data_IF_017363939540
#
_entry.id   IF_017363939540
#
_cell.length_a   1.000
_cell.length_b   1.000
_cell.length_c   1.000
_cell.angle_alpha   90.00
_cell.angle_beta   90.00
_cell.angle_gamma   90.00
#
_symmetry.space_group_name_H-M   'P 1'
#
loop_
_entity.id
_entity.type
_entity.pdbx_description
1 polymer ?
#
# COMPACT_ATOMS: atom_id res chain seq x y z
N UNK A 1 -3.48 -51.82 -26.19
CA UNK A 1 -2.33 -50.99 -26.11
C UNK A 1 -3.01 -50.07 -25.79
N UNK A 2 -2.96 -49.83 -23.94
CA UNK A 2 -3.18 -48.52 -23.28
C UNK A 2 -2.37 -47.63 -23.38
N UNK A 3 -3.02 -46.27 -23.06
CA UNK A 3 -2.21 -44.96 -22.43
C UNK A 3 -3.27 -44.58 -21.73
N UNK A 4 -2.94 -44.41 -20.14
CA UNK A 4 -3.22 -44.23 -18.65
C UNK A 4 -3.56 -42.57 -18.89
N UNK A 5 -4.99 -42.16 -19.07
CA UNK A 5 -5.36 -40.90 -18.07
C UNK A 5 -4.80 -40.88 -16.83
N UNK A 6 -3.66 -39.66 -16.13
CA UNK A 6 -3.76 -39.38 -14.75
C UNK A 6 -3.89 -38.26 -14.79
N UNK A 7 -5.14 -37.80 -14.64
CA UNK A 7 -6.03 -36.68 -14.00
C UNK A 7 -6.22 -37.06 -12.57
N UNK A 8 -5.61 -36.70 -11.32
CA UNK A 8 -5.77 -36.56 -9.80
C UNK A 8 -7.11 -36.90 -9.19
N UNK A 9 -7.53 -37.38 -8.88
CA UNK A 9 -9.07 -37.55 -7.75
C UNK A 9 -8.22 -36.48 -6.72
N UNK A 10 -8.29 -35.14 -6.58
CA UNK A 10 -8.15 -34.40 -5.43
C UNK A 10 -9.35 -34.91 -4.41
N UNK A 11 -9.48 -35.24 -3.30
CA UNK A 11 -10.21 -35.62 -2.82
C UNK A 11 -11.35 -34.25 -2.09
N UNK A 12 -12.70 -34.71 -2.78
CA UNK A 12 -13.72 -33.70 -2.30
C UNK A 12 -13.50 -32.45 -1.18
N UNK A 13 -13.24 -33.17 -0.16
CA UNK A 13 -12.59 -31.91 0.99
C UNK A 13 -11.83 -30.81 0.87
N UNK A 14 -11.16 -31.03 -0.56
CA UNK A 14 -9.80 -29.91 -0.95
C UNK A 14 -10.49 -28.94 -1.58
N UNK A 15 -11.75 -29.39 -2.29
CA UNK A 15 -12.35 -28.39 -3.51
C UNK A 15 -13.53 -27.58 -2.52
N UNK A 16 -13.62 -28.53 -1.06
CA UNK A 16 -14.71 -28.03 -0.33
C UNK A 16 -13.69 -26.44 0.65
N UNK A 17 -12.94 -26.74 0.68
CA UNK A 17 -11.57 -26.12 1.38
C UNK A 17 -11.52 -24.76 0.65
N UNK A 18 -11.18 -24.70 -0.84
CA UNK A 18 -11.21 -23.79 -1.38
C UNK A 18 -12.23 -22.84 -1.50
N UNK A 19 -13.46 -23.66 -1.76
CA UNK A 19 -14.34 -22.64 -2.09
C UNK A 19 -14.64 -21.96 -0.76
N UNK A 20 -14.84 -22.34 0.46
CA UNK A 20 -15.10 -21.92 1.97
C UNK A 20 -14.02 -21.06 2.37
N UNK A 21 -12.77 -20.74 1.64
CA UNK A 21 -11.26 -19.69 1.98
C UNK A 21 -12.10 -19.01 0.91
N UNK A 22 -12.28 -19.13 -0.29
CA UNK A 22 -12.97 -18.09 -1.12
C UNK A 22 -14.24 -16.92 -1.23
N UNK A 23 -15.24 -17.73 -0.43
CA UNK A 23 -16.31 -17.07 -0.06
C UNK A 23 -15.96 -16.40 1.39
N UNK A 24 -15.41 -16.66 2.22
CA UNK A 24 -15.02 -15.67 3.20
C UNK A 24 -14.18 -14.70 2.67
N UNK A 25 -13.18 -14.60 1.65
CA UNK A 25 -12.44 -13.73 0.90
C UNK A 25 -12.91 -12.57 0.54
N UNK A 26 -14.50 -13.45 -0.33
CA UNK A 26 -15.32 -12.46 -1.06
C UNK A 26 -16.02 -11.91 0.15
N UNK A 27 -16.56 -12.09 0.96
CA UNK A 27 -17.33 -11.61 1.93
C UNK A 27 -16.61 -10.24 2.50
N UNK A 28 -15.21 -10.19 2.90
CA UNK A 28 -14.07 -9.78 3.05
C UNK A 28 -14.46 -8.13 2.15
N UNK A 29 -13.79 -8.34 0.30
CA UNK A 29 -13.46 -7.68 -0.29
C UNK A 29 -15.09 -7.05 -0.92
N UNK A 30 -16.27 -7.64 -0.67
CA UNK A 30 -17.75 -6.74 -0.78
C UNK A 30 -17.74 -5.79 0.57
N UNK A 31 -17.72 -6.41 1.26
CA UNK A 31 -17.62 -5.28 2.80
C UNK A 31 -16.94 -3.94 2.57
N UNK A 32 -15.51 -4.12 2.10
CA UNK A 32 -15.34 -2.93 1.62
C UNK A 32 -15.64 -2.13 0.86
N UNK A 33 -16.00 -3.46 -0.48
CA UNK A 33 -16.50 -2.03 -1.59
C UNK A 33 -18.06 -1.46 -0.97
N UNK A 34 -19.22 -1.85 -0.23
CA UNK A 34 -20.05 -1.40 0.16
C UNK A 34 -19.50 0.19 1.08
N UNK A 35 -18.20 -0.36 1.79
CA UNK A 35 -18.01 1.24 2.39
C UNK A 35 -17.75 2.14 1.91
N UNK A 36 -16.90 2.12 0.35
CA UNK A 36 -17.18 3.22 -0.69
C UNK A 36 -18.26 3.81 -1.49
N UNK A 37 -19.34 2.96 -1.27
CA UNK A 37 -20.26 4.07 -1.35
C UNK A 37 -21.53 4.67 -0.59
N UNK A 38 -21.19 4.59 0.50
CA UNK A 38 -21.90 4.83 1.60
C UNK A 38 -21.58 6.54 2.31
N UNK A 39 -20.78 7.04 1.53
CA UNK A 39 -20.98 9.24 2.53
C UNK A 39 -20.78 9.99 1.41
N UNK A 40 -22.18 9.53 0.07
CA UNK A 40 -22.20 10.93 -0.36
C UNK A 40 -23.17 11.63 0.24
N UNK A 41 -23.15 12.03 1.42
CA UNK A 41 -24.17 12.79 2.31
C UNK A 41 -24.95 13.95 1.35
N UNK A 42 -25.41 14.57 0.91
CA UNK A 42 -27.09 15.30 0.17
C UNK A 42 -26.41 16.54 0.93
N UNK A 43 -25.60 17.35 0.66
CA UNK A 43 -24.99 19.07 0.46
C UNK A 43 -26.78 19.75 0.27
N UNK A 44 -27.68 20.03 1.12
CA UNK A 44 -28.84 20.43 0.56
C UNK A 44 -28.76 22.09 0.85
N UNK A 45 -28.49 22.45 -0.62
CA UNK A 45 -28.81 23.90 -0.83
C UNK A 45 -29.61 24.59 -0.23
N UNK A 46 -29.51 25.52 0.61
CA UNK A 46 -30.54 26.73 0.98
C UNK A 46 -30.17 27.84 0.43
N UNK A 47 -30.69 28.46 -0.40
CA UNK A 47 -30.18 29.62 -1.04
C UNK A 47 -30.63 30.42 0.23
N UNK A 48 -29.85 31.58 0.42
CA UNK A 48 -30.49 32.66 0.88
C UNK A 48 -29.57 34.25 -0.06
N UNK A 49 -30.25 35.01 -0.73
CA UNK A 49 -29.77 35.83 -1.63
C UNK A 49 -29.68 37.23 -0.12
N UNK A 50 -28.69 37.79 -0.56
CA UNK A 50 -28.93 39.79 -0.13
C UNK A 50 -27.78 40.17 -1.13
N UNK A 51 -28.16 40.61 -1.91
CA UNK A 51 -27.39 41.31 -3.10
C UNK A 51 -26.53 43.29 -3.01
N UNK A 52 -25.40 43.50 -3.41
CA UNK A 52 -25.13 44.70 -3.33
C UNK A 52 -24.92 45.34 -1.94
N UNK A 53 -23.52 45.97 -2.01
CA UNK A 53 -23.20 47.17 -2.92
C UNK A 53 -21.54 47.14 -2.99
N UNK A 54 -21.28 47.82 -4.07
CA UNK A 54 -19.61 48.40 -4.80
C UNK A 54 -19.45 49.29 -3.44
N UNK A 55 -17.72 49.74 -3.49
CA UNK A 55 -16.96 50.13 -4.89
C UNK A 55 -15.39 50.14 -4.47
N UNK A 56 -14.57 49.80 -5.53
CA UNK A 56 -13.43 50.33 -5.85
C UNK A 56 -12.16 50.76 -5.19
N UNK A 57 -11.43 50.46 -6.78
CA UNK A 57 -9.79 51.06 -6.72
C UNK A 57 -8.83 49.89 -6.89
N UNK A 58 -8.01 50.45 -7.74
CA UNK A 58 -7.01 50.50 -8.19
C UNK A 58 -6.02 49.19 -8.27
N UNK A 59 -5.37 48.59 -9.12
CA UNK A 59 -3.77 48.56 -9.57
C UNK A 59 -3.09 48.82 -8.60
N UNK A 60 -2.06 47.06 -9.15
CA UNK A 60 -0.70 47.79 -9.79
C UNK A 60 -0.30 46.72 -10.53
N UNK A 61 0.73 46.64 -11.58
CA UNK A 61 1.47 45.52 -12.70
C UNK A 61 2.44 46.03 -11.89
N UNK A 62 3.50 45.50 -12.04
CA UNK A 62 4.91 45.47 -12.11
C UNK A 62 5.83 43.83 -12.60
N UNK A 63 6.35 43.99 -13.80
CA UNK A 63 7.20 42.89 -14.54
C UNK A 63 8.48 43.00 -13.98
N UNK A 64 9.32 41.87 -14.73
CA UNK A 64 10.45 42.12 -15.08
C UNK A 64 11.75 42.18 -14.55
N UNK A 65 12.63 41.04 -14.21
CA UNK A 65 13.95 40.74 -14.79
C UNK A 65 15.03 39.82 -14.53
N UNK A 66 15.34 38.89 -15.03
CA UNK A 66 16.20 38.36 -15.71
C UNK A 66 17.82 39.22 -15.33
N UNK A 67 18.68 37.81 -14.76
CA UNK A 67 20.15 38.13 -15.24
C UNK A 67 20.66 37.11 -14.98
N UNK A 68 21.88 36.93 -16.29
CA UNK A 68 22.82 35.70 -16.26
C UNK A 68 23.75 35.91 -15.24
N UNK A 69 24.55 34.57 -14.94
CA UNK A 69 25.38 33.76 -15.58
C UNK A 69 26.81 33.64 -15.15
N UNK A 70 27.61 32.21 -15.80
CA UNK A 70 29.04 32.21 -15.21
C UNK A 70 29.33 31.40 -14.55
N UNK A 71 29.63 29.96 -15.15
CA UNK A 71 30.72 28.81 -15.56
C UNK A 71 31.74 28.73 -14.09
N UNK A 72 32.62 27.63 -14.48
CA UNK A 72 33.65 26.88 -14.55
C UNK A 72 33.86 26.03 -12.71
N UNK A 73 34.56 24.98 -12.80
CA UNK A 73 35.22 24.31 -13.33
C UNK A 73 35.48 22.57 -12.96
N UNK A 74 35.47 21.66 -13.61
CA UNK A 74 36.36 20.40 -13.71
C UNK A 74 37.39 20.07 -12.43
N UNK A 75 37.57 19.24 -11.97
CA UNK A 75 39.02 18.60 -11.53
C UNK A 75 39.10 16.93 -12.05
N UNK A 76 39.82 16.35 -12.61
CA UNK A 76 40.22 15.28 -12.35
C UNK A 76 41.31 14.58 -11.95
N UNK A 77 41.74 13.76 -11.05
CA UNK A 77 42.64 13.12 -10.71
C UNK A 77 43.09 11.68 -11.10
N UNK A 78 43.79 11.52 -11.99
CA UNK A 78 44.06 10.05 -12.75
C UNK A 78 45.34 9.62 -11.62
N UNK A 79 45.44 8.24 -10.98
CA UNK A 79 46.72 7.42 -11.08
C UNK A 79 46.69 5.81 -11.74
N UNK A 80 47.59 6.21 -12.24
CA UNK A 80 48.13 4.97 -13.06
C UNK A 80 48.86 3.67 -12.13
N UNK A 81 48.65 2.51 -12.49
CA UNK A 81 49.45 1.57 -12.82
C UNK A 81 48.82 0.28 -13.61
N UNK A 82 49.17 -0.18 -14.44
CA UNK A 82 49.38 -1.51 -14.96
C UNK A 82 49.98 -2.77 -14.19
N UNK A 83 49.26 -3.96 -14.46
CA UNK A 83 49.84 -5.15 -15.24
C UNK A 83 49.12 -6.04 -15.61
N UNK A 84 49.26 -6.94 -16.77
CA UNK A 84 48.30 -7.75 -17.41
C UNK A 84 48.51 -9.37 -17.08
N UNK A 85 47.75 -9.83 -17.62
CA UNK A 85 47.69 -11.22 -17.98
C UNK A 85 47.24 -12.57 -16.91
N UNK A 86 46.57 -13.43 -16.75
CA UNK A 86 45.86 -14.04 -18.01
C UNK A 86 44.60 -15.12 -17.32
N UNK A 87 43.72 -15.76 -18.38
CA UNK A 87 42.06 -15.94 -18.28
C UNK A 87 42.15 -17.06 -17.66
N UNK A 88 40.77 -17.16 -16.99
CA UNK A 88 39.25 -18.49 -17.58
C UNK A 88 38.69 -17.79 -16.40
N UNK A 89 37.63 -18.58 -17.58
CA UNK A 89 36.09 -18.13 -17.19
C UNK A 89 35.47 -18.21 -15.83
N UNK A 90 34.87 -17.94 -15.35
CA UNK A 90 33.12 -18.15 -14.97
C UNK A 90 32.60 -16.88 -13.94
N UNK A 91 31.46 -17.40 -14.75
CA UNK A 91 30.26 -16.40 -14.50
C UNK A 91 29.50 -15.47 -13.59
N UNK A 92 29.16 -14.21 -14.26
CA UNK A 92 29.02 -12.85 -13.02
C UNK A 92 27.74 -13.30 -12.13
N UNK A 93 28.16 -13.26 -11.29
CA UNK A 93 27.23 -12.79 -9.96
C UNK A 93 27.07 -11.66 -10.18
N UNK A 94 25.58 -11.76 -9.68
CA UNK A 94 24.56 -10.37 -9.85
C UNK A 94 25.29 -9.76 -8.36
N UNK A 95 25.53 -8.33 -8.50
CA UNK A 95 25.80 -7.41 -7.56
C UNK A 95 24.75 -7.06 -6.83
N UNK A 96 24.44 -7.54 -5.75
CA UNK A 96 23.67 -6.97 -4.38
C UNK A 96 23.96 -5.00 -4.32
N UNK A 97 23.57 -4.45 -4.84
CA UNK A 97 23.24 -2.59 -4.08
C UNK A 97 22.64 -2.94 -2.74
N UNK A 98 24.15 -2.69 -2.23
CA UNK A 98 23.98 -2.30 -0.78
C UNK A 98 22.76 -1.34 -0.43
N UNK A 99 21.56 -1.44 -0.30
CA UNK A 99 20.92 -0.47 0.67
C UNK A 99 21.47 -0.82 1.75
N UNK A 100 21.53 -0.01 2.58
CA UNK A 100 21.72 -0.22 4.51
C UNK A 100 20.61 -0.59 5.41
N UNK A 101 20.82 -2.23 5.43
CA UNK A 101 19.91 -2.70 6.46
C UNK A 101 20.00 -2.61 7.72
N UNK A 102 19.56 -1.26 7.81
CA UNK A 102 19.61 -1.04 9.53
C UNK A 102 18.57 -2.31 10.32
N UNK A 103 19.55 -3.15 10.64
CA UNK A 103 18.43 -4.44 11.48
C UNK A 103 17.57 -3.43 12.84
N UNK A 104 16.23 -4.21 12.04
CA UNK A 104 15.51 -3.60 13.08
C UNK A 104 15.56 -4.18 14.94
N UNK A 105 15.86 -3.56 15.38
CA UNK A 105 16.00 -3.79 17.14
C UNK A 105 14.32 -3.73 17.46
N UNK A 106 14.26 -5.05 18.06
CA UNK A 106 13.28 -4.67 18.94
C UNK A 106 13.06 -4.26 19.91
N UNK A 107 12.12 -3.79 20.89
CA UNK A 107 12.39 -3.22 22.42
C UNK A 107 12.98 -4.34 23.24
N UNK A 108 13.66 -4.04 24.25
CA UNK A 108 14.19 -5.71 24.98
C UNK A 108 12.94 -5.60 26.16
N UNK A 109 11.88 -4.97 26.36
CA UNK A 109 11.28 -4.79 27.33
C UNK A 109 9.81 -6.19 26.17
N UNK A 110 9.68 -5.47 25.36
CA UNK A 110 8.30 -6.10 24.66
C UNK A 110 8.77 -7.06 23.27
N UNK A 111 9.07 -8.34 23.52
CA UNK A 111 9.75 -9.05 22.09
C UNK A 111 8.29 -9.89 21.90
N UNK A 112 8.39 -9.93 20.41
CA UNK A 112 6.96 -10.12 19.34
C UNK A 112 7.18 -11.87 20.09
N UNK A 113 5.66 -12.30 20.25
CA UNK A 113 5.16 -13.38 20.51
C UNK A 113 5.19 -13.43 22.16
N UNK A 114 5.36 -12.51 22.60
CA UNK A 114 4.88 -12.32 24.15
C UNK A 114 3.86 -11.67 24.45
N UNK A 115 3.23 -11.36 25.42
CA UNK A 115 1.91 -11.17 26.04
C UNK A 115 1.95 -9.67 26.69
N UNK A 116 1.39 -8.86 25.89
CA UNK A 116 0.79 -7.66 26.25
C UNK A 116 -0.38 -7.60 27.37
N UNK A 117 -0.34 -7.18 28.32
CA UNK A 117 -0.79 -6.67 29.64
C UNK A 117 -0.82 -5.30 29.80
N UNK A 118 -2.05 -4.52 29.70
CA UNK A 118 -2.58 -3.25 30.33
C UNK A 118 -3.27 -3.44 31.25
N UNK A 119 -3.28 -2.97 32.29
CA UNK A 119 -4.58 -2.65 33.33
C UNK A 119 -6.16 -2.60 33.00
N UNK A 120 -6.40 -2.49 31.93
CA UNK A 120 -7.60 -3.01 31.09
C UNK A 120 -7.77 -4.62 30.65
N UNK A 121 -7.90 -4.84 32.00
CA UNK A 121 -9.09 -6.21 32.22
C UNK A 121 -10.03 -6.61 31.76
N UNK A 122 -10.73 -5.29 31.44
CA UNK A 122 -12.04 -5.31 31.45
C UNK A 122 -12.84 -6.86 30.41
N UNK A 123 -12.06 -7.53 29.30
CA UNK A 123 -12.50 -8.57 28.31
C UNK A 123 -11.86 -9.76 28.50
N UNK A 124 -11.11 -10.06 29.05
CA UNK A 124 -10.15 -11.49 29.47
C UNK A 124 -9.35 -12.35 28.01
N UNK A 125 -9.34 -11.27 27.21
CA UNK A 125 -8.36 -11.80 25.98
C UNK A 125 -6.94 -11.49 26.20
N UNK A 126 -6.29 -12.00 25.94
CA UNK A 126 -4.34 -11.90 25.85
C UNK A 126 -4.17 -11.39 24.71
N UNK A 127 -3.14 -10.79 24.70
CA UNK A 127 -3.33 -9.90 23.50
C UNK A 127 -1.55 -9.91 23.55
N UNK A 128 -1.06 -10.13 22.51
CA UNK A 128 0.47 -10.57 21.77
C UNK A 128 0.97 -9.52 21.23
N UNK A 129 2.40 -9.00 21.57
CA UNK A 129 2.82 -8.30 20.75
C UNK A 129 3.63 -8.95 19.39
N UNK A 130 3.22 -7.99 18.25
CA UNK A 130 3.70 -8.68 16.63
C UNK A 130 4.94 -8.19 16.21
N UNK A 131 5.12 -7.15 16.81
CA UNK A 131 6.05 -5.87 16.23
C UNK A 131 6.57 -4.98 17.79
N UNK A 132 7.64 -4.55 17.42
CA UNK A 132 8.57 -3.69 18.58
C UNK A 132 9.67 -2.79 18.19
N UNK A 133 9.82 -1.98 18.45
CA UNK A 133 11.11 -1.23 18.73
C UNK A 133 11.17 0.06 19.81
N UNK A 134 12.00 0.32 19.79
CA UNK A 134 12.84 1.60 20.91
C UNK A 134 13.51 3.02 20.36
N UNK A 135 12.78 3.89 20.38
CA UNK A 135 12.85 5.13 19.66
C UNK A 135 12.43 6.25 20.49
N UNK A 136 13.35 7.58 20.23
CA UNK A 136 12.70 8.42 20.94
C UNK A 136 10.97 8.92 19.23
N UNK A 137 10.25 8.79 19.77
CA UNK A 137 8.99 8.67 19.39
C UNK A 137 8.12 9.86 18.99
N UNK A 138 8.57 10.73 19.88
CA UNK A 138 7.96 12.31 19.93
C UNK A 138 9.09 13.88 20.10
N UNK A 139 10.16 12.85 19.58
CA UNK A 139 11.49 13.88 19.36
C UNK A 139 11.94 14.89 21.03
N UNK A 140 11.51 14.58 22.01
CA UNK A 140 11.96 15.08 23.56
C UNK A 140 13.26 14.53 23.96
N UNK A 141 14.10 13.34 23.08
CA UNK A 141 15.24 12.76 23.76
C UNK A 141 15.25 11.54 24.55
N UNK A 142 14.28 11.16 25.05
CA UNK A 142 14.07 10.03 25.74
C UNK A 142 13.35 8.73 24.50
N UNK A 143 14.24 7.50 24.81
CA UNK A 143 13.65 6.17 23.90
C UNK A 143 12.68 6.00 24.40
N UNK A 144 11.32 5.76 23.41
CA UNK A 144 10.09 5.60 23.76
C UNK A 144 9.90 4.09 23.57
N UNK A 145 9.33 2.74 24.21
CA UNK A 145 8.83 1.58 23.44
C UNK A 145 7.78 2.18 22.48
N UNK A 146 7.52 1.21 20.97
CA UNK A 146 6.38 1.47 19.77
C UNK A 146 5.99 0.46 19.96
N UNK A 147 4.97 -0.38 20.39
CA UNK A 147 4.46 -1.72 19.83
C UNK A 147 3.49 -1.76 19.08
N UNK A 148 3.39 -2.46 18.46
CA UNK A 148 2.28 -3.56 17.51
C UNK A 148 1.86 -4.77 18.49
N UNK A 149 0.39 -4.48 19.42
CA UNK A 149 0.15 -5.55 19.72
C UNK A 149 -1.60 -5.86 19.00
N UNK A 150 -2.27 -7.07 19.53
CA UNK A 150 -3.81 -7.26 18.78
C UNK A 150 -4.02 -8.84 19.78
N UNK A 151 -4.58 -9.33 19.47
CA UNK A 151 -5.45 -10.45 19.66
C UNK A 151 -5.18 -11.49 18.65
N UNK A 152 -4.82 -13.14 18.82
CA UNK A 152 -4.75 -14.01 17.77
C UNK A 152 -6.21 -14.98 18.13
N UNK A 153 -6.61 -14.64 16.91
CA UNK A 153 -8.27 -15.56 16.80
C UNK A 153 -8.24 -16.90 16.80
N UNK A 154 -7.14 -17.14 15.75
CA UNK A 154 -6.82 -18.77 16.36
C UNK A 154 -5.69 -19.42 17.09
N UNK A 155 -5.32 -19.85 17.81
CA UNK A 155 -4.22 -20.44 18.39
C UNK A 155 -3.65 -21.68 17.96
N UNK A 156 -4.02 -22.46 16.76
CA UNK A 156 -3.75 -23.44 16.15
C UNK A 156 -2.78 -22.82 14.82
N UNK A 157 -3.26 -21.69 14.42
CA UNK A 157 -2.91 -20.51 13.59
C UNK A 157 -1.08 -20.54 13.53
N UNK A 158 -0.31 -19.91 12.91
CA UNK A 158 1.06 -20.06 12.69
C UNK A 158 0.82 -18.29 13.12
N UNK A 159 1.77 -18.01 14.47
CA UNK A 159 1.73 -16.55 14.98
C UNK A 159 2.02 -15.66 14.26
N UNK A 160 0.97 -14.14 13.86
CA UNK A 160 0.88 -13.36 13.27
C UNK A 160 -0.39 -13.36 12.04
N UNK A 161 -0.84 -15.34 12.41
CA UNK A 161 -2.38 -15.49 11.01
C UNK A 161 -3.12 -15.01 12.34
N UNK A 162 -3.88 -14.88 11.43
CA UNK A 162 -5.96 -14.67 11.90
C UNK A 162 -5.63 -13.86 13.15
N UNK A 163 -4.77 -12.56 12.92
CA UNK A 163 -5.17 -11.38 13.77
C UNK A 163 -6.35 -10.45 13.87
N UNK A 164 -6.55 -9.88 14.95
CA UNK A 164 -7.73 -8.63 14.98
C UNK A 164 -7.34 -8.20 16.57
N UNK A 165 -8.14 -7.11 16.07
CA UNK A 165 -7.90 -5.89 17.32
C UNK A 165 -6.38 -5.58 17.71
N UNK A 166 -6.05 -5.05 16.78
CA UNK A 166 -4.71 -4.44 16.40
C UNK A 166 -4.60 -3.20 17.45
N UNK A 167 -3.33 -2.94 17.55
CA UNK A 167 -3.33 -1.37 18.20
C UNK A 167 -2.46 -0.97 18.33
N UNK A 168 -1.40 0.24 17.71
CA UNK A 168 -0.49 0.85 18.06
C UNK A 168 -0.34 1.09 19.38
N UNK A 169 0.69 0.90 20.47
CA UNK A 169 1.13 1.47 21.83
C UNK A 169 2.60 1.97 22.28
N UNK A 170 2.44 2.98 22.74
CA UNK A 170 3.89 3.64 23.05
C UNK A 170 3.75 3.41 24.44
N UNK A 171 4.59 3.11 25.18
CA UNK A 171 5.36 3.42 26.87
C UNK A 171 6.15 4.71 26.62
N UNK A 172 6.00 5.69 27.42
CA UNK A 172 6.63 7.10 27.14
C UNK A 172 7.95 6.64 28.37
N UNK A 173 9.42 6.95 27.50
CA UNK A 173 10.37 6.61 28.09
C UNK A 173 10.71 7.68 29.51
N UNK A 174 10.16 8.85 29.39
CA UNK A 174 10.46 10.00 30.65
C UNK A 174 9.16 9.29 31.16
N UNK A 175 7.95 8.93 31.22
CA UNK A 175 7.00 9.02 32.33
C UNK A 175 6.93 7.72 32.89
N UNK A 176 6.70 6.69 31.67
CA UNK A 176 6.81 5.12 31.86
C UNK A 176 5.19 4.89 31.73
N UNK A 177 4.45 6.06 31.31
CA UNK A 177 2.66 6.38 30.58
C UNK A 177 2.72 5.44 29.03
N UNK A 178 1.58 4.27 29.45
CA UNK A 178 1.35 4.13 28.17
C UNK A 178 0.16 5.23 27.10
N UNK A 179 -0.13 5.28 26.19
CA UNK A 179 -1.06 5.22 24.90
C UNK A 179 -1.12 4.58 24.25
N UNK A 180 -2.11 4.18 23.55
CA UNK A 180 -2.74 3.81 22.53
C UNK A 180 -3.69 4.03 21.91
N UNK A 181 -3.68 3.52 20.23
CA UNK A 181 -4.79 3.67 19.12
C UNK A 181 -5.02 2.30 19.14
N UNK A 182 -6.35 1.68 18.78
CA UNK A 182 -6.85 0.93 18.34
C UNK A 182 -7.36 0.91 17.04
N UNK A 183 -7.00 0.22 16.37
CA UNK A 183 -6.81 0.13 14.51
C UNK A 183 -8.54 -0.57 14.24
N UNK A 184 -9.09 0.20 12.92
CA UNK A 184 -10.79 -0.63 12.89
C UNK A 184 -10.02 -1.91 12.76
N UNK A 185 -11.83 -2.37 13.39
CA UNK A 185 -11.71 -3.97 14.14
C UNK A 185 -11.52 -4.76 12.57
N UNK A 186 -11.95 -4.31 11.47
CA UNK A 186 -11.27 -4.99 10.12
C UNK A 186 -9.68 -4.55 9.30
N UNK A 187 -9.28 -4.34 10.39
CA UNK A 187 -7.55 -3.75 10.18
C UNK A 187 -6.80 -4.98 10.26
N UNK A 188 -7.20 -6.03 9.16
CA UNK A 188 -6.10 -7.12 8.56
C UNK A 188 -6.57 -8.32 9.39
N UNK A 189 -5.58 -9.39 8.75
CA UNK A 189 -5.60 -10.78 9.01
C UNK A 189 -4.39 -11.69 9.16
N UNK A 190 -3.38 -10.78 8.83
CA UNK A 190 -2.00 -11.89 8.44
C UNK A 190 -0.76 -10.62 8.66
N UNK A 191 0.06 -11.26 9.71
CA UNK A 191 1.45 -10.71 9.57
C UNK A 191 1.77 -9.40 9.92
N UNK A 192 1.13 -8.39 10.81
CA UNK A 192 1.06 -7.30 11.15
C UNK A 192 2.43 -6.68 11.54
N UNK A 193 2.99 -5.68 10.63
CA UNK A 193 4.21 -5.25 11.35
C UNK A 193 4.55 -3.33 11.27
N UNK A 194 5.55 -2.79 11.55
CA UNK A 194 5.45 -1.19 11.27
C UNK A 194 7.04 -1.04 10.91
N UNK A 195 7.00 -0.19 10.31
CA UNK A 195 8.79 0.79 10.22
C UNK A 195 8.23 1.89 10.46
N UNK A 196 9.18 2.53 10.91
CA UNK A 196 9.64 3.88 11.37
C UNK A 196 10.21 4.47 10.39
N UNK A 197 9.38 5.88 9.86
CA UNK A 197 10.08 6.87 9.16
C UNK A 197 9.62 8.43 9.11
N UNK A 198 9.96 9.41 8.61
CA UNK A 198 9.59 10.64 8.45
C UNK A 198 8.56 11.23 7.51
N UNK A 199 7.60 11.13 7.56
CA UNK A 199 6.73 11.26 6.63
C UNK A 199 6.51 12.61 6.53
N UNK A 200 5.97 13.28 7.20
CA UNK A 200 5.33 14.63 7.13
C UNK A 200 6.66 15.73 7.49
N UNK A 201 7.71 15.22 8.21
CA UNK A 201 8.70 16.07 7.99
C UNK A 201 10.10 15.72 8.61
N UNK A 202 11.33 15.75 7.86
CA UNK A 202 12.96 15.25 8.29
C UNK A 202 12.89 14.87 9.76
N UNK A 203 13.14 14.19 10.26
CA UNK A 203 13.90 13.88 11.48
C UNK A 203 12.14 13.51 12.71
N UNK A 204 11.48 13.48 11.89
CA UNK A 204 10.18 13.02 12.84
C UNK A 204 10.20 11.86 12.56
N UNK A 205 9.72 10.91 13.57
CA UNK A 205 9.80 9.44 13.68
C UNK A 205 8.30 9.38 13.64
N UNK A 206 7.55 8.90 12.71
CA UNK A 206 6.27 8.59 12.55
C UNK A 206 6.03 7.20 12.27
N UNK A 207 5.12 6.24 12.49
CA UNK A 207 4.84 4.69 12.62
C UNK A 207 4.02 4.55 11.69
N UNK A 208 4.49 3.95 10.54
CA UNK A 208 3.78 2.98 9.48
C UNK A 208 3.53 1.60 9.42
N UNK A 209 2.28 1.12 9.86
CA UNK A 209 1.79 -0.13 9.77
C UNK A 209 1.52 -0.46 8.54
N UNK A 210 1.82 -1.58 8.77
CA UNK A 210 1.17 -3.19 7.35
C UNK A 210 0.72 -4.09 7.64
N UNK A 211 -0.43 -4.67 7.33
CA UNK A 211 -1.20 -5.69 7.51
C UNK A 211 -1.71 -6.48 6.54
N UNK A 212 -1.11 -7.60 6.22
CA UNK A 212 -2.21 -8.39 4.91
C UNK A 212 -3.19 -8.75 5.29
N UNK A 213 -4.28 -8.60 4.24
CA UNK A 213 -5.20 -9.33 4.57
C UNK A 213 -5.70 -10.49 4.06
N UNK A 214 -4.26 -11.17 3.60
CA UNK A 214 -4.53 -12.55 3.10
C UNK A 214 -5.39 -12.78 2.11
N UNK A 215 -5.29 -13.87 1.26
CA UNK A 215 -6.09 -14.49 0.26
C UNK A 215 -5.60 -13.76 -1.21
N UNK A 216 -5.69 -14.06 -2.25
CA UNK A 216 -5.14 -14.03 -3.56
C UNK A 216 -5.21 -12.57 -4.01
N UNK A 217 -5.57 -11.83 -3.49
CA UNK A 217 -5.68 -10.05 -4.01
C UNK A 217 -4.17 -9.44 -3.08
N UNK A 218 -3.46 -10.34 -2.52
CA UNK A 218 -2.12 -10.02 -1.81
C UNK A 218 -2.36 -8.36 -1.53
N UNK A 219 -3.54 -8.02 -1.03
CA UNK A 219 -3.92 -7.10 -0.40
C UNK A 219 -3.14 -6.47 0.97
N UNK A 220 -2.87 -5.56 0.87
CA UNK A 220 -2.26 -4.61 2.00
C UNK A 220 -3.06 -3.36 2.58
N UNK A 221 -3.09 -3.35 4.14
CA UNK A 221 -3.58 -2.67 4.72
C UNK A 221 -2.82 -1.41 5.55
N UNK A 222 -3.02 0.03 5.71
CA UNK A 222 -1.98 0.67 6.10
C UNK A 222 -2.48 1.57 7.02
N UNK A 223 -2.00 2.19 8.22
CA UNK A 223 -1.84 2.93 9.24
C UNK A 223 -0.54 3.88 9.71
N UNK A 224 -0.94 4.93 9.35
CA UNK A 224 -0.01 6.04 9.50
C UNK A 224 -0.10 6.96 11.00
N UNK A 225 1.01 6.73 12.21
CA UNK A 225 0.49 7.44 13.47
C UNK A 225 1.80 8.24 13.71
N UNK A 226 1.54 8.97 14.71
CA UNK A 226 2.22 9.47 15.30
C UNK A 226 2.27 9.42 16.32
N UNK A 227 3.57 9.83 17.37
CA UNK A 227 3.05 10.02 18.95
C UNK A 227 3.07 11.52 19.81
N UNK A 228 2.57 11.68 19.73
CA UNK A 228 2.35 13.52 19.71
C UNK A 228 1.71 14.18 21.04
N UNK A 229 2.13 14.64 21.78
CA UNK A 229 1.46 15.06 23.32
C UNK A 229 1.00 14.04 23.96
N UNK A 230 1.92 13.09 24.36
CA UNK A 230 1.70 11.80 25.06
C UNK A 230 0.11 10.98 24.47
N UNK A 231 -0.03 11.24 22.99
CA UNK A 231 -1.40 10.34 22.33
C UNK A 231 -0.60 9.72 20.93
N UNK A 232 -1.17 8.24 21.13
CA UNK A 232 -1.07 7.57 19.47
C UNK A 232 -2.29 8.67 18.70
N UNK A 233 -2.11 9.09 17.58
CA UNK A 233 -2.76 9.76 16.83
C UNK A 233 -2.42 9.27 15.50
N UNK A 234 -3.63 9.62 14.46
CA UNK A 234 -3.82 9.23 12.70
C UNK A 234 -3.08 10.61 12.12
N UNK A 235 -2.46 9.75 11.14
CA UNK A 235 -1.25 11.23 10.77
C UNK A 235 -2.23 11.76 9.47
N UNK A 236 -2.72 9.79 9.08
CA UNK A 236 -3.63 10.31 7.77
C UNK A 236 -5.01 9.29 7.70
N UNK A 237 -5.82 9.32 7.86
CA UNK A 237 -7.28 8.53 8.27
C UNK A 237 -6.65 7.52 7.25
N UNK A 238 -6.99 6.28 7.97
CA UNK A 238 -6.98 4.89 7.48
C UNK A 238 -7.63 4.74 6.13
N UNK A 239 -8.81 5.34 6.11
CA UNK A 239 -9.11 5.26 4.38
C UNK A 239 -9.10 6.28 3.93
N UNK A 240 -8.42 7.03 4.15
CA UNK A 240 -7.61 7.65 2.44
C UNK A 240 -6.13 7.37 2.46
N UNK A 241 -5.15 6.54 3.33
CA UNK A 241 -4.16 6.16 3.45
C UNK A 241 -4.31 5.13 2.42
N UNK A 242 -5.72 4.47 2.62
CA UNK A 242 -6.19 3.02 1.88
C UNK A 242 -6.76 2.28 0.57
N UNK A 243 -6.85 3.97 0.12
CA UNK A 243 -8.03 4.29 -1.06
C UNK A 243 -6.81 3.79 -2.68
N UNK A 244 -5.62 4.36 -2.65
CA UNK A 244 -5.10 4.11 -3.82
C UNK A 244 -5.54 5.16 -4.95
N UNK A 245 -5.19 5.29 -6.50
CA UNK A 245 -5.67 6.04 -7.58
C UNK A 245 -6.89 5.44 -8.05
N UNK A 246 -7.80 5.88 -7.86
CA UNK A 246 -9.37 5.50 -8.47
C UNK A 246 -9.04 5.92 -9.97
N UNK A 247 -9.21 4.45 -10.32
CA UNK A 247 -9.02 3.94 -11.84
C UNK A 247 -10.30 3.70 -12.21
N UNK A 248 -10.51 3.75 -13.62
CA UNK A 248 -11.45 3.16 -14.93
C UNK A 248 -10.99 2.35 -16.06
N UNK A 249 -11.39 1.08 -16.11
CA UNK A 249 -10.79 0.05 -16.94
C UNK A 249 -11.89 0.37 -18.21
N UNK A 250 -11.53 0.65 -19.40
CA UNK A 250 -12.59 0.15 -20.74
C UNK A 250 -12.03 -0.95 -21.56
N UNK A 251 -12.44 -2.33 -21.63
CA UNK A 251 -12.14 -3.49 -22.36
C UNK A 251 -12.30 -2.65 -24.39
N UNK A 252 -11.08 -3.29 -25.24
CA UNK A 252 -11.38 -3.06 -26.47
C UNK A 252 -11.53 -4.15 -26.92
N UNK A 253 -11.66 -4.74 -28.45
CA UNK A 253 -11.24 -5.66 -29.26
C UNK A 253 -9.48 -5.56 -29.68
N UNK A 254 -9.21 -6.97 -29.56
CA UNK A 254 -7.80 -7.94 -29.22
C UNK A 254 -7.43 -8.01 -28.06
N UNK A 255 -8.00 -7.92 -27.04
CA UNK A 255 -7.81 -8.13 -25.93
C UNK A 255 -6.66 -6.99 -25.14
N UNK A 256 -7.37 -6.00 -25.67
CA UNK A 256 -6.47 -4.27 -24.87
C UNK A 256 -7.98 -4.22 -23.56
N UNK A 257 -7.48 -3.29 -22.89
CA UNK A 257 -7.85 -2.22 -22.07
C UNK A 257 -6.99 -1.26 -21.82
N UNK A 258 -7.97 -0.03 -21.87
CA UNK A 258 -7.19 1.66 -21.34
C UNK A 258 -7.51 1.40 -19.82
N UNK A 259 -7.14 2.03 -19.43
CA UNK A 259 -6.58 1.83 -17.51
C UNK A 259 -6.44 3.93 -17.32
N UNK A 260 -7.37 4.56 -16.84
CA UNK A 260 -7.33 5.75 -16.61
C UNK A 260 -7.54 6.02 -15.07
N UNK A 261 -6.89 6.43 -14.63
CA UNK A 261 -7.00 7.86 -13.70
C UNK A 261 -7.94 8.32 -13.32
N UNK A 262 -9.19 8.56 -12.93
CA UNK A 262 -10.23 9.38 -12.56
C UNK A 262 -9.63 11.06 -12.28
N UNK A 263 -8.59 11.03 -11.26
CA UNK A 263 -8.65 12.01 -10.95
C UNK A 263 -7.46 12.97 -11.53
N UNK A 264 -6.54 12.38 -12.68
CA UNK A 264 -5.64 13.36 -12.76
C UNK A 264 -5.95 12.63 -14.48
N UNK A 265 -6.91 12.21 -15.01
CA UNK A 265 -6.42 11.73 -16.61
C UNK A 265 -5.52 10.86 -17.14
N UNK A 266 -4.41 10.90 -16.41
CA UNK A 266 -3.18 9.69 -16.53
C UNK A 266 -3.73 7.90 -16.89
N UNK A 267 -3.27 7.95 -18.20
CA UNK A 267 -4.21 6.27 -18.95
C UNK A 267 -2.98 5.76 -19.29
N UNK A 268 -3.41 4.60 -19.61
CA UNK A 268 -2.17 3.23 -20.45
C UNK A 268 -3.52 2.65 -21.02
N UNK A 269 -3.06 2.05 -22.39
CA UNK A 269 -3.70 0.85 -22.96
C UNK A 269 -2.21 -0.36 -23.19
N UNK A 270 -3.38 -1.31 -22.29
CA UNK A 270 -2.24 -2.76 -21.81
C UNK A 270 -2.95 -3.47 -22.99
N UNK A 271 -2.03 -3.90 -23.37
CA UNK A 271 -2.39 -5.59 -23.93
C UNK A 271 -2.05 -6.64 -23.14
N UNK A 272 -3.41 -7.61 -22.68
CA UNK A 272 -3.06 -8.99 -22.07
C UNK A 272 -3.72 -9.76 -23.02
N UNK A 273 -3.27 -9.92 -23.90
CA UNK A 273 -3.32 -11.14 -24.96
C UNK A 273 -1.89 -12.13 -24.66
N UNK A 274 -1.40 -12.49 -23.73
CA UNK A 274 -0.80 -13.60 -23.59
C UNK A 274 -1.51 -14.93 -23.88
N UNK A 275 -0.85 -15.71 -24.92
CA UNK A 275 -1.63 -16.78 -25.39
C UNK A 275 -2.01 -17.49 -24.37
N UNK A 276 -1.43 -17.49 -23.50
CA UNK A 276 -1.96 -18.86 -22.34
C UNK A 276 -3.25 -18.46 -21.53
N UNK A 277 -3.48 -17.09 -21.55
CA UNK A 277 -4.88 -16.30 -20.55
C UNK A 277 -5.88 -16.38 -21.74
N UNK A 278 -5.45 -16.30 -23.05
CA UNK A 278 -6.50 -16.00 -23.89
C UNK A 278 -7.97 -17.00 -23.73
N UNK A 279 -7.54 -18.49 -23.05
CA UNK A 279 -8.54 -19.54 -23.13
C UNK A 279 -9.55 -18.55 -22.03
N UNK A 280 -9.17 -18.49 -21.11
CA UNK A 280 -9.85 -17.96 -19.76
C UNK A 280 -10.78 -16.94 -20.84
N UNK A 281 -10.40 -15.55 -21.07
CA UNK A 281 -11.02 -14.60 -21.65
C UNK A 281 -12.22 -14.91 -22.91
N UNK A 282 -12.07 -16.48 -23.43
CA UNK A 282 -12.99 -17.06 -24.68
C UNK A 282 -13.93 -17.82 -23.91
N UNK A 283 -13.63 -18.92 -22.70
CA UNK A 283 -14.30 -19.64 -22.22
C UNK A 283 -15.23 -18.72 -20.93
N UNK A 284 -14.72 -17.33 -20.58
CA UNK A 284 -15.85 -17.05 -19.25
C UNK A 284 -16.55 -15.92 -20.25
N UNK A 285 -16.87 -16.14 -21.86
CA UNK A 285 -17.57 -15.56 -22.84
C UNK A 285 -17.54 -13.63 -22.87
N UNK A 286 -15.68 -13.75 -22.21
CA UNK A 286 -16.01 -12.13 -22.71
C UNK A 286 -15.54 -11.53 -23.84
N UNK A 287 -14.23 -12.50 -24.22
CA UNK A 287 -14.01 -12.00 -25.70
C UNK A 287 -15.03 -13.46 -26.19
N UNK A 288 -14.67 -13.21 -27.86
CA UNK A 288 -14.69 -14.27 -29.16
C UNK A 288 -13.72 -15.09 -29.70
N UNK A 289 -13.57 -15.98 -30.25
CA UNK A 289 -12.67 -16.32 -30.81
C UNK A 289 -11.96 -15.21 -31.71
N UNK A 290 -12.62 -13.86 -32.46
CA UNK A 290 -12.10 -13.24 -33.30
C UNK A 290 -11.26 -11.86 -32.35
N UNK A 291 -11.06 -11.98 -30.82
CA UNK A 291 -10.84 -10.85 -30.10
C UNK A 291 -11.97 -9.58 -30.10
N UNK A 292 -13.21 -10.02 -30.34
CA UNK A 292 -14.38 -9.17 -30.04
C UNK A 292 -14.94 -9.00 -28.74
N UNK A 293 -14.91 -7.78 -27.85
CA UNK A 293 -15.18 -7.66 -26.54
C UNK A 293 -16.82 -7.75 -26.45
N UNK A 294 -17.39 -8.78 -25.65
CA UNK A 294 -18.77 -9.63 -25.78
C UNK A 294 -19.67 -8.82 -24.77
N UNK A 295 -19.08 -7.75 -23.78
CA UNK A 295 -19.85 -7.56 -22.93
C UNK A 295 -19.80 -5.66 -22.58
N UNK A 296 -20.37 -5.27 -21.84
CA UNK A 296 -20.67 -4.05 -21.40
C UNK A 296 -20.10 -3.38 -20.20
N UNK A 297 -19.71 -2.37 -19.89
CA UNK A 297 -18.75 -1.27 -19.10
C UNK A 297 -19.92 -1.85 -18.14
N UNK A 298 -20.88 -2.19 -16.99
CA UNK A 298 -20.77 -2.71 -16.03
C UNK A 298 -20.52 -3.96 -15.36
N UNK A 299 -20.61 -4.61 -16.56
CA UNK A 299 -19.64 -5.76 -16.42
C UNK A 299 -18.35 -5.96 -16.18
N UNK A 300 -17.32 -4.68 -16.72
CA UNK A 300 -16.18 -4.50 -16.84
C UNK A 300 -15.85 -4.04 -15.48
N UNK A 301 -16.84 -2.72 -14.96
CA UNK A 301 -16.94 -2.33 -13.29
C UNK A 301 -17.21 -3.13 -12.51
N UNK A 302 -17.84 -4.46 -12.73
CA UNK A 302 -17.72 -5.89 -11.68
C UNK A 302 -17.30 -6.57 -11.42
N UNK A 303 -16.03 -6.80 -12.53
CA UNK A 303 -14.99 -7.53 -12.72
C UNK A 303 -13.67 -7.44 -12.96
N UNK A 304 -13.01 -5.82 -12.62
CA UNK A 304 -11.76 -5.96 -12.61
C UNK A 304 -11.68 -5.44 -11.16
N UNK A 305 -10.71 -5.97 -10.74
CA UNK A 305 -10.23 -5.85 -9.51
C UNK A 305 -9.29 -4.97 -9.46
N UNK A 306 -9.42 -3.65 -9.15
CA UNK A 306 -8.40 -2.83 -8.96
C UNK A 306 -7.79 -2.28 -7.77
N UNK A 307 -7.83 -3.30 -6.97
CA UNK A 307 -7.72 -2.81 -5.46
C UNK A 307 -6.87 -2.12 -4.89
N UNK A 308 -7.14 -1.91 -3.92
CA UNK A 308 -6.08 -0.73 -2.61
C UNK A 308 -4.34 -1.75 -3.46
N UNK A 309 -3.57 -1.33 -1.89
CA UNK A 309 -2.25 -1.51 -1.83
C UNK A 309 -1.77 -2.79 -1.96
N UNK A 310 -0.75 -2.96 -2.64
CA UNK A 310 -0.49 -4.33 -2.64
C UNK A 310 0.87 -4.53 -2.05
N UNK A 311 1.38 -3.27 -2.04
CA UNK A 311 2.61 -2.58 -1.26
C UNK A 311 2.58 -0.96 -1.19
N UNK A 312 3.09 -0.65 -0.16
CA UNK A 312 2.98 0.85 -0.08
C UNK A 312 4.56 1.23 0.70
N UNK A 313 5.21 1.42 -0.32
CA UNK A 313 6.77 0.93 0.36
C UNK A 313 7.79 2.55 1.15
N UNK A 314 7.82 3.06 1.61
CA UNK A 314 8.48 4.27 2.19
C UNK A 314 10.10 4.73 1.41
N UNK A 315 10.12 5.21 0.96
CA UNK A 315 11.71 6.36 0.32
C UNK A 315 11.74 7.83 0.52
N UNK A 316 12.65 7.51 0.67
CA UNK A 316 13.41 9.79 0.41
C UNK A 316 13.78 9.84 -0.88
N UNK A 317 13.05 10.02 -1.69
CA UNK A 317 13.21 10.17 -3.39
C UNK A 317 14.34 11.45 -3.68
N UNK A 318 14.06 12.36 -3.06
CA UNK A 318 14.69 14.11 -2.98
C UNK A 318 15.82 14.11 -2.14
N UNK A 319 16.06 13.34 -0.77
CA UNK A 319 17.27 13.54 0.02
C UNK A 319 16.52 14.56 0.98
N UNK A 320 15.54 15.28 1.48
CA UNK A 320 15.32 15.93 1.74
C UNK A 320 15.41 15.57 3.08
N UNK A 321 15.08 14.01 3.86
CA UNK A 321 14.85 13.23 5.39
C UNK A 321 13.29 13.33 5.39
N UNK A 322 12.87 13.71 3.87
CA UNK A 322 11.31 13.23 4.42
C UNK A 322 10.74 12.04 3.21
N UNK A 323 10.34 10.93 3.73
CA UNK A 323 10.22 10.14 2.77
C UNK A 323 8.87 9.97 2.26
N UNK A 324 8.39 9.79 1.25
CA UNK A 324 7.36 9.54 -0.11
C UNK A 324 7.14 7.86 0.31
N UNK A 325 5.72 8.19 -0.06
CA UNK A 325 5.36 6.48 -0.23
C UNK A 325 5.14 5.78 -1.51
N UNK A 326 5.85 4.86 -1.54
CA UNK A 326 5.46 4.26 -3.43
C UNK A 326 4.17 3.08 -3.34
N UNK A 327 3.41 3.44 -3.27
CA UNK A 327 2.32 2.71 -3.33
C UNK A 327 2.03 1.94 -5.00
N UNK A 328 1.91 0.51 -4.72
CA UNK A 328 1.54 -0.26 -5.87
C UNK A 328 0.38 -1.30 -6.05
N UNK A 329 -0.53 -0.72 -6.90
CA UNK A 329 -1.60 -1.37 -7.14
C UNK A 329 -1.49 -2.77 -8.30
N UNK A 330 -2.71 -3.28 -7.57
CA UNK A 330 -2.27 -4.48 -8.90
C UNK A 330 -4.20 -4.28 -9.62
N UNK A 331 -3.75 -4.29 -11.00
CA UNK A 331 -5.45 -4.62 -11.87
C UNK A 331 -5.66 -6.18 -12.42
N UNK A 332 -6.82 -6.91 -11.33
CA UNK A 332 -6.58 -8.00 -12.00
C UNK A 332 -8.58 -7.68 -13.09
N UNK A 333 -8.47 -8.97 -13.61
CA UNK A 333 -9.35 -8.96 -15.02
C UNK A 333 -10.16 -10.54 -14.70
N UNK A 334 -11.44 -10.89 -14.71
CA UNK A 334 -11.48 -11.97 -14.11
C UNK A 334 -11.64 -12.10 -13.00
N UNK A 335 -10.28 -12.59 -12.22
CA UNK A 335 -9.84 -13.57 -11.12
C UNK A 335 -8.06 -12.11 -10.59
N UNK A 336 -8.27 -12.44 -9.23
CA UNK A 336 -7.28 -12.03 -8.71
C UNK A 336 -6.10 -12.70 -8.79
N UNK A 337 -5.92 -13.88 -9.65
CA UNK A 337 -4.75 -14.59 -10.27
C UNK A 337 -4.42 -13.97 -11.64
N UNK A 338 -4.81 -13.22 -12.18
CA UNK A 338 -5.14 -12.89 -13.87
C UNK A 338 -4.85 -11.31 -14.04
N UNK A 339 -3.69 -11.34 -13.47
CA UNK A 339 -3.59 -9.50 -13.04
C UNK A 339 -2.92 -8.99 -15.01
N UNK A 340 -3.58 -8.01 -14.99
CA UNK A 340 -3.37 -7.71 -16.32
C UNK A 340 -2.50 -6.22 -16.35
N UNK A 341 -2.24 -5.68 -15.50
CA UNK A 341 -1.17 -4.27 -15.31
C UNK A 341 -1.25 -4.35 -13.86
N UNK A 342 -0.05 -3.25 -13.45
CA UNK A 342 0.27 -2.37 -12.20
C UNK A 342 0.53 -0.87 -12.50
N UNK A 343 -0.58 -0.46 -11.39
CA UNK A 343 -0.87 1.04 -11.13
C UNK A 343 0.01 1.34 -10.19
N UNK A 344 1.22 2.40 -10.35
CA UNK A 344 2.54 2.51 -9.39
C UNK A 344 2.05 3.84 -9.09
N UNK A 345 2.58 4.40 -8.52
CA UNK A 345 2.10 5.66 -7.67
C UNK A 345 3.08 6.45 -6.46
N UNK A 346 3.21 7.52 -6.46
CA UNK A 346 4.24 8.12 -5.34
C UNK A 346 3.57 9.30 -4.44
N UNK A 347 3.50 9.16 -3.03
CA UNK A 347 2.43 9.89 -2.51
C UNK A 347 3.59 10.79 -1.66
N UNK A 348 3.20 11.77 -1.57
CA UNK A 348 3.89 12.61 -0.05
C UNK A 348 2.74 13.18 0.97
N UNK A 349 2.73 12.88 2.48
CA UNK A 349 2.26 13.19 3.46
C UNK A 349 2.43 14.85 3.84
N UNK A 350 1.20 15.71 3.44
CA UNK A 350 1.08 17.08 3.69
C UNK A 350 0.16 17.65 4.46
N UNK A 351 0.07 18.10 5.77
CA UNK A 351 -0.68 18.47 6.62
C UNK A 351 -1.97 17.88 6.64
N UNK A 352 -1.45 16.43 7.03
CA UNK A 352 -2.13 15.30 7.11
C UNK A 352 -3.42 14.72 6.51
N UNK A 353 -2.88 14.58 4.95
CA UNK A 353 -3.35 14.68 3.78
C UNK A 353 -2.60 13.53 2.90
N UNK A 354 -2.99 12.54 1.89
CA UNK A 354 -2.03 12.41 0.38
C UNK A 354 -1.59 13.45 -0.26
N UNK A 355 -0.85 13.54 -1.29
CA UNK A 355 -0.45 14.18 -2.14
C UNK A 355 0.02 13.17 -3.59
N UNK A 356 -0.67 13.00 -4.50
CA UNK A 356 0.07 12.55 -5.62
C UNK A 356 1.10 13.51 -6.29
N UNK A 357 2.30 12.56 -5.84
CA UNK A 357 3.46 13.45 -6.62
C UNK A 357 3.80 12.72 -8.11
N UNK A 358 3.57 11.56 -8.36
CA UNK A 358 3.81 10.99 -9.67
C UNK A 358 3.01 9.72 -10.11
N UNK A 359 2.49 9.42 -10.31
CA UNK A 359 2.02 8.04 -10.95
C UNK A 359 2.49 7.09 -12.48
N UNK A 360 1.95 6.05 -13.00
CA UNK A 360 2.47 5.48 -13.97
C UNK A 360 1.52 4.07 -13.98
N UNK A 361 1.23 3.75 -14.97
CA UNK A 361 0.09 2.44 -15.52
C UNK A 361 1.10 1.54 -16.44
N UNK A 362 1.42 0.50 -16.30
CA UNK A 362 1.78 -0.52 -17.11
C UNK A 362 0.93 -1.74 -17.53
N UNK A 363 1.41 -2.42 -18.15
CA UNK A 363 0.88 -3.91 -18.39
C UNK A 363 1.47 -4.96 -17.89
N UNK A 364 0.95 -5.60 -17.37
CA UNK A 364 1.52 -6.19 -16.68
C UNK A 364 2.58 -7.60 -17.68
N UNK A 365 4.30 -7.96 -17.43
CA UNK A 365 4.66 -8.61 -18.48
C UNK A 365 5.56 -10.05 -17.29
N UNK A 366 4.58 -10.80 -17.22
CA UNK A 366 5.00 -12.16 -16.23
C UNK A 366 6.76 -12.60 -16.75
#
# INVERSE_FOLDING_TARGET
MQTRNIFYKLPAIIIIAIMIICTAGIIVAFNYHKIFETDAIKVTSSTNNTQNDTTGGKKTVASLNTFDGINSTSNESHSTTSNTSSGENLDPTVSESTSAHTTHQYSPDFVPGSTFSQDDSENGKTRYVYDSTRIDADGDGAADDVLLVGENNDTNALFGHQTCNLAVVVRDGVTGKFAAFLLPEDFGVMLPRFNIGSFTAAKKNEILVSVETGGSGGIVLYALMAYENRKVVSVVSQEELNKGLALKVVCFPGFEMKIIDKNTGVNSIVNFHDGAVVPLYIDSGVYNNAGVFLKDQSYVDDEVMDDVFVSLDPADDDGDGTQELHGKQRISFITHANTVAWAESVWSVKGGRLRLVSEKIEAYNP
#
